data_IF_820147410579
#
_entry.id   IF_820147410579
#
_cell.length_a   1.000
_cell.length_b   1.000
_cell.length_c   1.000
_cell.angle_alpha   90.00
_cell.angle_beta   90.00
_cell.angle_gamma   90.00
#
_symmetry.space_group_name_H-M   'P 1'
#
loop_
_entity.id
_entity.type
_entity.pdbx_description
1 polymer ?
#
# COMPACT_ATOMS: atom_id res chain seq x y z
N UNK A 1 28.72 -29.39 -27.77
CA UNK A 1 27.36 -28.80 -27.40
C UNK A 1 27.92 -27.80 -26.10
N UNK A 2 27.74 -26.41 -26.48
CA UNK A 2 27.38 -25.38 -25.19
C UNK A 2 26.81 -26.22 -24.07
N UNK A 3 27.76 -25.92 -23.21
CA UNK A 3 26.80 -26.05 -21.32
C UNK A 3 26.16 -24.99 -21.49
N UNK A 4 24.89 -25.45 -20.48
CA UNK A 4 23.86 -24.39 -20.05
C UNK A 4 24.09 -23.07 -19.45
N UNK A 5 25.22 -23.52 -18.79
CA UNK A 5 25.91 -21.94 -18.19
C UNK A 5 26.88 -21.23 -19.61
N UNK A 6 27.38 -21.97 -20.37
CA UNK A 6 27.64 -21.14 -21.19
C UNK A 6 26.82 -20.35 -22.41
N UNK A 7 25.55 -20.58 -22.77
CA UNK A 7 24.33 -20.17 -23.02
C UNK A 7 23.68 -18.86 -22.08
N UNK A 8 23.58 -19.13 -20.90
CA UNK A 8 22.82 -18.57 -19.87
C UNK A 8 24.05 -17.10 -20.20
N UNK A 9 25.18 -17.28 -19.27
CA UNK A 9 25.99 -16.19 -19.27
C UNK A 9 25.93 -14.95 -20.40
N UNK A 10 25.99 -14.76 -21.44
CA UNK A 10 25.26 -13.60 -22.40
C UNK A 10 23.89 -13.08 -21.94
N UNK A 11 23.17 -13.92 -21.70
CA UNK A 11 21.82 -13.13 -21.08
C UNK A 11 22.00 -12.80 -19.72
N UNK A 12 22.40 -13.37 -18.57
CA UNK A 12 22.59 -12.74 -17.28
C UNK A 12 23.87 -11.62 -17.60
N UNK A 13 24.50 -11.72 -18.56
CA UNK A 13 25.41 -10.14 -18.76
C UNK A 13 24.49 -8.96 -19.29
N UNK A 14 23.57 -9.54 -20.02
CA UNK A 14 22.54 -8.83 -20.52
C UNK A 14 21.52 -7.79 -19.39
N UNK A 15 20.72 -8.98 -18.84
CA UNK A 15 20.18 -8.59 -18.08
C UNK A 15 21.09 -7.59 -16.75
N UNK A 16 22.37 -7.82 -16.23
CA UNK A 16 22.86 -6.77 -15.59
C UNK A 16 22.88 -5.71 -16.10
N UNK A 17 23.27 -5.28 -16.96
CA UNK A 17 23.91 -4.06 -18.22
C UNK A 17 22.28 -3.47 -18.03
N UNK A 18 21.39 -4.11 -18.09
CA UNK A 18 19.33 -3.09 -18.22
C UNK A 18 19.28 -3.12 -16.77
N UNK A 19 19.75 -3.93 -15.52
CA UNK A 19 19.62 -3.48 -14.36
C UNK A 19 20.01 -2.22 -13.79
N UNK A 20 21.43 -1.86 -14.47
CA UNK A 20 22.04 -0.74 -14.21
C UNK A 20 21.19 0.45 -14.89
N UNK A 21 20.69 0.11 -16.11
CA UNK A 21 20.07 1.21 -17.00
C UNK A 21 18.87 1.61 -16.16
N UNK A 22 18.40 0.51 -15.45
CA UNK A 22 16.98 1.25 -14.94
C UNK A 22 17.32 1.55 -13.33
N UNK A 23 18.64 1.38 -12.97
CA UNK A 23 18.53 1.87 -11.78
C UNK A 23 18.77 3.63 -12.21
N UNK A 24 19.74 3.39 -12.66
CA UNK A 24 19.87 5.37 -13.39
C UNK A 24 18.54 5.70 -13.48
N UNK A 25 17.66 5.05 -14.22
CA UNK A 25 16.16 5.52 -14.52
C UNK A 25 15.39 5.91 -13.41
N UNK A 26 15.60 5.15 -12.29
CA UNK A 26 15.03 5.24 -11.15
C UNK A 26 15.58 6.37 -10.18
N UNK A 27 16.52 6.59 -10.24
CA UNK A 27 17.06 7.34 -9.53
C UNK A 27 17.03 9.05 -10.00
N UNK A 28 17.01 9.03 -11.51
CA UNK A 28 16.25 10.42 -11.98
C UNK A 28 14.81 10.48 -11.56
N UNK A 29 14.21 9.76 -11.75
CA UNK A 29 12.66 9.50 -11.53
C UNK A 29 12.66 10.26 -9.71
N UNK A 30 13.50 9.46 -8.95
CA UNK A 30 13.35 9.71 -7.20
C UNK A 30 14.23 11.45 -7.68
N UNK A 31 14.86 11.81 -8.27
CA UNK A 31 15.15 13.10 -7.84
C UNK A 31 14.00 14.26 -8.35
N UNK A 32 13.60 14.32 -9.49
CA UNK A 32 12.18 14.41 -9.94
C UNK A 32 11.33 14.58 -9.31
N UNK A 33 11.01 13.42 -8.04
CA UNK A 33 10.07 13.58 -7.15
C UNK A 33 10.50 14.37 -5.95
N UNK A 34 11.55 14.26 -5.38
CA UNK A 34 12.19 14.96 -4.75
C UNK A 34 11.93 16.67 -4.59
N UNK A 35 12.48 17.10 -6.33
CA UNK A 35 11.72 18.60 -6.30
C UNK A 35 10.32 18.64 -6.54
N UNK A 36 9.31 18.04 -6.93
CA UNK A 36 8.04 17.69 -7.10
C UNK A 36 7.54 18.03 -5.25
N UNK A 37 8.23 17.13 -4.29
CA UNK A 37 8.14 17.27 -3.07
C UNK A 37 8.46 18.77 -2.01
N UNK A 38 9.62 19.84 -2.58
CA UNK A 38 9.61 21.08 -2.28
C UNK A 38 8.72 21.87 -2.85
N UNK A 39 8.42 21.80 -4.30
CA UNK A 39 7.07 22.65 -4.21
C UNK A 39 5.76 22.54 -3.79
N UNK A 40 5.43 21.47 -3.37
CA UNK A 40 4.12 20.86 -2.68
C UNK A 40 4.73 21.49 -1.31
N UNK A 41 5.69 21.14 -0.92
CA UNK A 41 5.82 22.11 0.84
C UNK A 41 5.74 23.05 0.83
N UNK A 42 6.24 24.17 -0.15
CA UNK A 42 5.84 25.87 -0.27
C UNK A 42 4.24 25.54 -0.14
N UNK A 43 3.47 24.86 -0.66
CA UNK A 43 1.99 24.98 -1.19
C UNK A 43 1.00 24.46 -0.22
N UNK A 44 1.90 23.35 0.52
CA UNK A 44 1.20 22.72 1.89
C UNK A 44 0.16 21.58 0.91
N UNK A 45 0.45 21.48 0.18
CA UNK A 45 -0.38 20.01 -1.15
C UNK A 45 0.26 18.78 -0.22
N UNK A 46 -0.97 17.97 -0.49
CA UNK A 46 -0.80 16.62 -0.36
C UNK A 46 0.29 15.85 -0.88
N UNK A 47 1.10 15.04 -0.55
CA UNK A 47 2.04 14.14 -0.72
C UNK A 47 1.41 13.03 -1.68
N UNK A 48 0.59 11.98 -0.64
CA UNK A 48 0.01 11.04 -1.62
C UNK A 48 -1.23 11.16 -2.15
N UNK A 49 -1.42 11.09 -3.77
CA UNK A 49 -2.61 11.41 -4.40
C UNK A 49 -3.07 10.18 -5.46
N UNK A 50 -3.60 9.55 -4.65
CA UNK A 50 -4.41 8.00 -4.88
C UNK A 50 -4.45 8.24 -6.57
N UNK A 51 -5.67 9.31 -7.18
CA UNK A 51 -5.93 9.74 -8.23
C UNK A 51 -4.56 9.68 -9.70
N UNK A 52 -3.58 10.20 -9.09
CA UNK A 52 -2.83 10.92 -9.81
C UNK A 52 -1.53 9.25 -9.91
N UNK A 53 -1.45 8.13 -8.98
CA UNK A 53 -1.15 7.20 -9.32
C UNK A 53 -1.43 5.95 -10.03
N UNK A 54 -2.89 6.09 -10.07
CA UNK A 54 -4.03 4.95 -10.84
C UNK A 54 -3.66 5.18 -12.38
N UNK A 55 -3.78 7.01 -12.10
CA UNK A 55 -3.72 7.66 -13.58
C UNK A 55 -1.86 7.14 -14.35
N UNK A 56 -1.07 7.33 -13.36
CA UNK A 56 0.14 7.23 -13.53
C UNK A 56 0.62 5.38 -14.28
N UNK A 57 -0.64 4.59 -13.43
CA UNK A 57 -0.75 3.04 -13.54
C UNK A 57 -1.20 2.64 -15.00
N UNK A 58 -2.19 3.54 -14.86
CA UNK A 58 -3.27 2.79 -16.40
C UNK A 58 -2.19 3.47 -17.69
N UNK A 59 -1.98 4.74 -17.93
CA UNK A 59 -0.75 4.81 -18.67
C UNK A 59 0.21 4.09 -18.99
N UNK A 60 0.86 3.78 -18.16
CA UNK A 60 2.03 2.52 -18.17
C UNK A 60 1.20 1.30 -18.49
N UNK A 61 0.02 0.90 -18.09
CA UNK A 61 -0.49 -0.57 -18.96
C UNK A 61 -0.99 -0.16 -20.00
N UNK A 62 -1.34 0.63 -20.39
CA UNK A 62 -1.80 1.22 -22.00
C UNK A 62 -0.49 1.02 -22.91
N UNK A 63 0.74 1.61 -22.81
CA UNK A 63 1.90 2.04 -23.24
C UNK A 63 2.71 0.81 -23.65
N UNK A 64 1.99 -0.23 -22.87
CA UNK A 64 2.65 -1.69 -22.57
C UNK A 64 2.77 -2.55 -24.04
N UNK A 65 4.11 -2.25 -25.16
CA UNK A 65 3.87 -3.57 -25.64
C UNK A 65 4.81 -5.19 -25.13
N UNK A 66 5.37 -4.93 -23.99
CA UNK A 66 6.19 -6.13 -23.60
C UNK A 66 5.44 -7.34 -22.95
N UNK A 67 6.00 -8.68 -22.68
CA UNK A 67 5.94 -9.56 -22.01
C UNK A 67 5.17 -9.23 -20.20
N UNK A 68 5.38 -8.04 -19.69
CA UNK A 68 4.61 -7.60 -18.45
C UNK A 68 3.26 -7.90 -18.65
N UNK A 69 2.67 -8.53 -17.77
CA UNK A 69 1.76 -8.47 -17.11
C UNK A 69 1.09 -7.08 -16.36
N UNK A 70 -0.24 -6.85 -16.76
CA UNK A 70 -0.77 -5.79 -15.84
C UNK A 70 -0.87 -5.60 -14.26
N UNK A 71 -0.81 -6.74 -13.87
CA UNK A 71 -0.57 -6.83 -12.35
C UNK A 71 0.66 -6.65 -11.88
N UNK A 72 1.46 -6.95 -12.87
CA UNK A 72 3.60 -7.30 -12.57
C UNK A 72 3.25 -5.42 -12.46
N UNK A 73 3.25 -4.83 -13.51
CA UNK A 73 3.12 -3.56 -14.00
C UNK A 73 2.61 -2.68 -12.59
N UNK A 74 1.39 -3.29 -12.16
CA UNK A 74 0.83 -2.51 -11.08
C UNK A 74 1.42 -2.86 -9.57
N UNK A 75 2.35 -3.89 -9.81
CA UNK A 75 2.92 -3.99 -8.24
C UNK A 75 4.48 -3.27 -8.65
N UNK A 76 5.16 -3.08 -9.64
CA UNK A 76 6.48 -2.29 -9.72
C UNK A 76 6.21 -1.22 -9.64
N UNK A 77 5.52 -0.70 -9.99
CA UNK A 77 5.14 1.28 -9.97
C UNK A 77 4.55 1.31 -8.78
N UNK A 78 3.91 0.76 -8.14
CA UNK A 78 2.97 1.13 -6.63
C UNK A 78 4.29 0.89 -5.61
N UNK A 79 5.71 0.49 -6.17
CA UNK A 79 6.95 -0.10 -4.90
C UNK A 79 7.60 1.08 -5.32
N UNK A 80 7.74 2.00 -6.56
CA UNK A 80 8.16 2.66 -7.18
C UNK A 80 8.10 3.89 -6.58
N UNK A 81 6.61 4.15 -6.50
CA UNK A 81 5.88 5.15 -6.61
C UNK A 81 6.02 5.44 -4.83
N UNK A 82 5.90 4.13 -4.11
CA UNK A 82 6.08 4.39 -2.56
C UNK A 82 7.65 4.89 -2.29
N UNK A 83 8.25 3.90 -2.74
CA UNK A 83 10.03 5.14 -2.50
C UNK A 83 10.14 6.01 -2.66
N UNK A 84 9.63 6.79 -3.79
CA UNK A 84 9.61 8.11 -4.34
C UNK A 84 9.09 9.24 -3.02
N UNK A 85 8.22 8.50 -2.80
CA UNK A 85 7.12 9.16 -1.56
C UNK A 85 7.72 9.88 -0.34
N UNK A 86 8.58 8.33 0.08
CA UNK A 86 9.20 8.49 0.98
C UNK A 86 10.84 9.29 1.38
N UNK A 87 11.18 9.69 0.09
CA UNK A 87 11.73 10.52 -0.25
C UNK A 87 11.61 12.07 0.00
N UNK A 88 10.29 12.01 -0.23
CA UNK A 88 9.27 13.75 -0.04
C UNK A 88 9.41 14.14 0.67
N UNK A 89 8.79 12.85 1.57
CA UNK A 89 8.10 13.17 3.16
C UNK A 89 7.89 11.54 4.04
N UNK A 90 7.99 12.06 4.99
CA UNK A 90 7.59 10.36 6.01
C UNK A 90 6.39 10.44 5.94
N UNK A 91 5.40 8.90 5.57
CA UNK A 91 4.20 8.87 5.60
C UNK A 91 3.88 7.86 6.48
N UNK A 92 3.22 8.25 7.79
CA UNK A 92 3.19 7.71 9.06
C UNK A 92 1.52 7.41 8.62
N UNK A 93 0.96 5.71 8.78
CA UNK A 93 -0.38 5.56 8.52
C UNK A 93 -0.65 4.76 9.62
N UNK A 94 -1.53 4.91 10.24
CA UNK A 94 -2.68 4.67 11.46
C UNK A 94 -3.14 3.22 10.99
N UNK A 95 -2.86 2.30 11.74
CA UNK A 95 -4.14 0.88 11.10
C UNK A 95 -4.18 0.18 12.97
N UNK A 96 -5.47 -1.01 12.69
CA UNK A 96 -5.38 -1.72 13.98
C UNK A 96 -4.59 -2.68 13.75
N UNK A 97 -4.24 -3.24 14.93
CA UNK A 97 -2.74 -3.57 15.30
C UNK A 97 -3.05 -4.91 15.81
N UNK A 98 -2.22 -5.65 16.09
CA UNK A 98 -0.73 -5.81 15.87
C UNK A 98 -0.31 -5.24 14.58
N UNK A 99 1.07 -5.57 14.67
CA UNK A 99 2.14 -5.73 13.27
C UNK A 99 1.96 -7.03 12.78
N UNK A 100 1.93 -7.48 11.18
CA UNK A 100 1.31 -8.63 11.06
C UNK A 100 -0.37 -8.95 10.78
N UNK A 101 -0.87 -8.14 10.56
CA UNK A 101 -2.35 -8.19 10.86
C UNK A 101 -3.02 -8.19 9.13
N UNK A 102 -3.89 -8.68 8.98
CA UNK A 102 -4.77 -8.02 7.35
C UNK A 102 -4.65 -6.42 7.34
N UNK A 103 -5.19 -5.67 8.26
CA UNK A 103 -5.11 -4.24 8.42
C UNK A 103 -3.64 -3.79 8.21
N UNK A 104 -2.65 -4.13 8.60
CA UNK A 104 -1.28 -3.92 7.73
C UNK A 104 -1.01 -4.40 6.26
N UNK A 105 -1.51 -5.20 6.53
CA UNK A 105 -1.13 -5.77 4.65
C UNK A 105 -2.29 -4.64 3.89
N UNK A 106 -3.20 -4.51 4.36
CA UNK A 106 -3.67 -3.35 3.50
C UNK A 106 -3.29 -2.38 3.29
N UNK A 107 -2.95 -1.84 4.59
CA UNK A 107 -2.07 -0.63 4.59
C UNK A 107 -0.85 -0.36 3.57
N UNK A 108 0.13 -1.62 3.48
CA UNK A 108 0.63 -1.59 2.43
C UNK A 108 0.65 -1.90 0.86
N UNK A 109 -0.46 -2.14 0.96
CA UNK A 109 -1.38 -2.84 -0.82
C UNK A 109 -1.90 -1.29 -0.93
N UNK A 110 -1.91 -0.14 -0.21
CA UNK A 110 -2.60 0.97 -0.62
C UNK A 110 -1.67 1.70 -0.61
N UNK A 111 -0.73 2.04 -0.14
CA UNK A 111 0.68 2.91 0.11
C UNK A 111 1.74 2.39 -0.61
N UNK A 112 1.83 0.94 -0.89
CA UNK A 112 3.52 0.26 -0.81
C UNK A 112 4.08 0.43 0.41
N UNK A 113 5.30 -0.17 0.26
CA UNK A 113 6.14 -0.82 1.38
C UNK A 113 7.04 0.15 2.32
N UNK A 114 7.43 1.21 1.72
CA UNK A 114 7.97 2.32 2.11
C UNK A 114 6.92 3.44 3.19
N UNK A 115 6.29 2.91 3.97
CA UNK A 115 5.54 3.65 4.61
C UNK A 115 6.05 3.65 6.18
N UNK A 116 5.60 4.52 7.11
CA UNK A 116 5.54 4.02 8.53
C UNK A 116 4.34 3.30 9.29
N UNK A 117 4.54 2.46 9.57
CA UNK A 117 3.18 1.75 10.22
C UNK A 117 3.02 2.15 11.54
N UNK A 118 2.15 3.00 12.24
CA UNK A 118 1.26 3.18 13.35
C UNK A 118 0.73 2.01 13.79
N UNK A 119 0.59 1.46 14.68
CA UNK A 119 -0.09 0.04 14.71
C UNK A 119 -0.72 0.72 16.05
N UNK A 120 -2.29 0.52 16.26
CA UNK A 120 -2.89 0.80 16.98
C UNK A 120 -3.89 -0.34 17.44
N UNK A 121 -3.96 -0.14 19.03
CA UNK A 121 -4.84 -1.07 19.79
C UNK A 121 -6.30 -1.19 19.41
N UNK A 122 -6.65 -0.17 18.88
CA UNK A 122 -8.20 0.07 18.40
C UNK A 122 -8.44 1.01 17.55
N UNK A 123 -10.06 0.76 16.92
CA UNK A 123 -10.36 1.31 16.05
C UNK A 123 -10.21 2.98 16.03
N UNK A 124 -10.97 3.66 17.47
CA UNK A 124 -10.73 4.72 17.83
C UNK A 124 -9.64 5.33 18.13
N UNK A 125 -8.47 4.75 18.37
CA UNK A 125 -7.20 4.89 18.10
C UNK A 125 -6.45 5.22 16.92
N UNK A 126 -6.99 4.78 15.89
CA UNK A 126 -6.62 4.71 14.61
C UNK A 126 -7.28 6.15 13.84
N UNK A 127 -8.18 6.29 14.16
CA UNK A 127 -9.17 7.40 14.53
C UNK A 127 -8.57 8.97 14.99
N UNK A 128 -8.60 8.54 16.06
CA UNK A 128 -7.64 9.71 16.96
C UNK A 128 -6.13 9.67 16.73
N UNK A 129 -5.15 9.29 16.28
CA UNK A 129 -4.11 9.17 15.42
C UNK A 129 -4.18 9.92 14.47
N UNK A 130 -5.12 10.48 13.38
CA UNK A 130 -5.62 10.66 12.00
C UNK A 130 -5.88 12.42 12.63
N UNK A 131 -7.01 12.40 13.45
CA UNK A 131 -7.64 13.56 13.84
C UNK A 131 -6.48 14.69 14.40
N UNK A 132 -5.72 13.77 15.45
CA UNK A 132 -4.96 14.63 15.91
C UNK A 132 -3.20 14.76 15.19
N UNK A 133 -3.30 14.52 13.92
CA UNK A 133 -1.93 14.60 13.04
C UNK A 133 -1.01 13.88 13.21
N UNK A 134 -1.21 12.66 14.52
CA UNK A 134 -0.07 11.75 14.35
C UNK A 134 -0.05 10.79 13.10
N UNK A 135 -0.71 10.62 12.34
CA UNK A 135 -0.98 9.82 11.42
C UNK A 135 -1.53 10.83 10.29
N UNK A 136 -0.83 10.54 9.01
CA UNK A 136 -1.34 11.17 7.63
C UNK A 136 -3.12 10.64 7.23
N UNK A 137 -3.25 9.19 7.74
CA UNK A 137 -4.07 8.39 6.91
C UNK A 137 -4.33 7.49 8.00
N UNK A 138 -5.80 6.73 8.13
CA UNK A 138 -6.00 5.46 9.07
C UNK A 138 -6.64 4.56 8.02
N UNK A 139 -5.99 3.23 8.43
CA UNK A 139 -6.77 2.05 7.42
C UNK A 139 -7.34 1.21 8.58
N UNK A 140 -8.55 0.80 8.51
CA UNK A 140 -9.71 0.69 9.05
C UNK A 140 -10.21 -0.36 8.35
N UNK A 141 -10.57 -1.88 8.67
CA UNK A 141 -11.66 -2.88 8.28
C UNK A 141 -12.88 -2.51 8.28
N UNK A 142 -13.80 -2.41 7.30
CA UNK A 142 -15.34 -2.22 6.83
C UNK A 142 -16.17 -3.33 7.15
N UNK A 143 -15.46 -4.22 6.62
CA UNK A 143 -16.52 -5.50 6.18
C UNK A 143 -15.33 -6.66 6.30
N UNK A 144 -15.61 -7.60 6.61
CA UNK A 144 -15.05 -8.97 6.24
C UNK A 144 -16.32 -9.84 5.50
N UNK A 145 -15.97 -11.22 4.47
CA UNK A 145 -16.95 -11.96 4.12
C UNK A 145 -18.02 -12.88 4.75
N UNK A 146 -17.17 -13.43 6.14
CA UNK A 146 -17.71 -14.49 7.70
C UNK A 146 -18.39 -13.23 8.61
N UNK A 147 -18.18 -11.72 9.14
CA UNK A 147 -18.93 -11.41 9.74
C UNK A 147 -19.82 -9.99 9.66
N UNK A 148 -19.56 -9.71 8.13
CA UNK A 148 -20.46 -8.58 7.00
C UNK A 148 -20.03 -7.45 7.87
N UNK A 149 -20.33 -6.42 7.70
CA UNK A 149 -20.06 -5.00 8.43
C UNK A 149 -19.49 -4.95 9.37
N UNK A 150 -18.29 -3.83 9.58
CA UNK A 150 -17.83 -4.06 11.29
C UNK A 150 -18.60 -2.03 11.83
N UNK A 151 -19.50 -2.60 12.49
CA UNK A 151 -20.02 -1.70 13.05
C UNK A 151 -19.35 -0.12 13.73
N UNK A 152 -18.60 -0.57 14.72
CA UNK A 152 -17.56 0.32 14.94
C UNK A 152 -17.18 1.61 14.36
N UNK A 153 -16.57 0.94 12.61
CA UNK A 153 -15.99 1.30 12.19
C UNK A 153 -17.01 2.24 11.73
N UNK A 154 -17.86 1.70 11.32
CA UNK A 154 -19.32 2.80 10.50
C UNK A 154 -19.77 3.64 11.41
N UNK A 155 -19.64 3.43 12.61
CA UNK A 155 -20.25 4.55 13.38
C UNK A 155 -19.33 5.30 13.73
N UNK A 156 -17.85 5.09 13.82
CA UNK A 156 -16.49 6.46 13.50
C UNK A 156 -16.27 7.10 12.42
N UNK A 157 -17.08 6.74 11.35
CA UNK A 157 -16.40 7.19 10.22
C UNK A 157 -18.27 8.14 10.40
N UNK A 158 -19.70 8.00 10.73
CA UNK A 158 -20.31 9.09 10.94
C UNK A 158 -19.66 10.45 11.96
N UNK A 159 -19.11 9.69 13.03
CA UNK A 159 -19.05 10.69 14.19
C UNK A 159 -17.77 11.38 13.63
N UNK A 160 -16.52 11.05 13.16
CA UNK A 160 -15.30 11.72 12.91
C UNK A 160 -15.37 12.80 11.79
N UNK A 161 -14.99 14.00 11.76
CA UNK A 161 -14.81 14.89 10.62
C UNK A 161 -13.74 14.20 9.84
N UNK A 162 -13.34 13.03 9.59
CA UNK A 162 -12.28 12.41 8.43
C UNK A 162 -13.27 11.87 7.55
N UNK A 163 -12.18 12.03 5.85
CA UNK A 163 -12.96 11.84 5.02
C UNK A 163 -12.46 10.17 4.60
N UNK A 164 -13.40 9.59 3.98
CA UNK A 164 -12.85 8.64 3.31
C UNK A 164 -11.66 8.71 1.79
N UNK A 165 -10.75 8.21 1.56
CA UNK A 165 -9.89 8.98 0.77
C UNK A 165 -10.09 7.60 -0.24
N UNK A 166 -10.35 6.18 0.03
CA UNK A 166 -10.28 5.16 -0.60
C UNK A 166 -10.47 3.88 -0.22
N UNK A 167 -10.43 2.68 -0.92
CA UNK A 167 -11.12 1.57 -0.26
C UNK A 167 -9.70 0.17 -1.08
N UNK A 168 -9.99 -0.75 0.11
CA UNK A 168 -8.72 -1.86 -0.75
C UNK A 168 -9.71 -3.05 -0.28
N UNK A 169 -10.21 -3.65 -1.35
CA UNK A 169 -10.24 -4.99 -1.25
C UNK A 169 -9.36 -6.05 -0.76
N UNK A 170 -8.75 -6.60 0.37
CA UNK A 170 -7.67 -7.69 0.25
C UNK A 170 -8.59 -9.47 0.30
N UNK A 171 -7.83 -9.80 -0.84
CA UNK A 171 -7.99 -11.43 -0.90
C UNK A 171 -7.76 -12.14 0.25
N UNK A 172 -7.87 -12.32 1.05
CA UNK A 172 -7.26 -13.36 2.49
C UNK A 172 -7.65 -14.93 1.85
N UNK A 173 -6.30 -15.83 2.09
CA UNK A 173 -6.55 -16.80 1.28
C UNK A 173 -5.54 -17.62 3.01
N UNK A 174 -5.92 -18.27 3.07
CA UNK A 174 -5.87 -19.49 4.37
C UNK A 174 -5.60 -20.41 4.28
N UNK A 175 -4.19 -21.15 4.70
CA UNK A 175 -3.22 -22.15 4.09
C UNK A 175 -3.38 -22.91 5.65
N UNK A 176 -3.40 -24.18 5.53
CA UNK A 176 -2.92 -25.21 6.69
C UNK A 176 -1.68 -25.70 6.05
N UNK A 177 -0.90 -25.37 7.44
CA UNK A 177 0.58 -25.76 7.30
C UNK A 177 1.02 -26.90 8.79
N UNK A 178 1.21 -27.95 8.55
CA UNK A 178 2.15 -29.15 8.90
C UNK A 178 3.79 -29.33 8.15
N UNK A 179 4.05 -29.85 9.63
CA UNK A 179 5.62 -30.37 9.29
C UNK A 179 6.15 -31.02 8.27
N UNK A 180 4.79 -31.94 8.17
CA UNK A 180 4.87 -33.45 6.87
C UNK A 180 4.33 -33.45 5.30
N UNK A 181 3.53 -32.14 5.57
CA UNK A 181 2.92 -31.81 4.28
C UNK A 181 1.56 -32.64 3.96
N UNK A 182 1.36 -33.56 5.20
CA UNK A 182 -0.11 -34.43 5.37
C UNK A 182 -0.55 -34.03 6.64
N UNK A 183 -2.04 -34.48 6.31
CA UNK A 183 -2.69 -34.18 7.88
C UNK A 183 -3.23 -35.34 8.59
N UNK A 184 -2.14 -36.69 7.60
CA UNK A 184 -2.52 -37.73 8.43
C UNK A 184 -1.81 -37.72 10.04
N UNK A 185 -2.47 -37.84 10.95
CA UNK A 185 -1.76 -37.88 12.56
C UNK A 185 -2.00 -36.12 12.83
N UNK A 186 -2.02 -35.00 12.34
CA UNK A 186 -2.83 -34.27 13.25
C UNK A 186 -3.84 -34.51 14.03
N UNK A 187 -3.75 -33.55 15.02
CA UNK A 187 -4.64 -34.44 16.31
C UNK A 187 -5.10 -32.75 16.88
N UNK A 188 -4.28 -30.95 16.66
CA UNK A 188 -4.46 -30.05 17.07
C UNK A 188 -4.55 -29.23 15.74
N UNK A 189 -4.90 -28.43 15.70
CA UNK A 189 -4.73 -27.11 14.60
C UNK A 189 -4.84 -25.93 15.25
N UNK A 190 -3.80 -24.84 15.21
CA UNK A 190 -3.64 -23.56 15.90
C UNK A 190 -4.12 -22.52 14.88
N UNK A 191 -5.06 -22.11 14.97
CA UNK A 191 -5.95 -20.69 13.80
C UNK A 191 -5.84 -19.34 14.84
N UNK A 192 -6.00 -18.50 14.35
CA UNK A 192 -6.58 -17.32 14.72
C UNK A 192 -7.69 -17.33 14.74
N UNK A 193 -8.64 -16.82 15.33
CA UNK A 193 -10.04 -16.50 15.58
C UNK A 193 -10.37 -16.04 14.45
N UNK A 194 -10.37 -14.78 13.36
CA UNK A 194 -10.98 -14.62 12.23
C UNK A 194 -10.61 -15.10 10.87
N UNK A 195 -11.62 -15.73 10.86
CA UNK A 195 -11.56 -16.78 9.76
C UNK A 195 -12.48 -15.87 8.34
N UNK A 196 -11.77 -15.22 7.44
CA UNK A 196 -11.98 -14.13 6.71
C UNK A 196 -11.31 -14.62 5.08
N UNK A 197 -12.33 -14.52 4.37
CA UNK A 197 -11.63 -14.58 3.00
C UNK A 197 -11.29 -14.04 2.08
N UNK A 198 -12.18 -12.74 2.83
CA UNK A 198 -11.65 -11.47 1.52
C UNK A 198 -12.51 -10.13 2.93
N UNK A 199 -11.65 -8.87 3.13
CA UNK A 199 -11.85 -8.10 3.73
C UNK A 199 -12.22 -6.39 2.80
N UNK A 200 -13.00 -5.90 2.91
CA UNK A 200 -13.18 -4.55 2.60
C UNK A 200 -12.40 -4.05 3.57
N UNK A 201 -11.16 -2.69 3.18
CA UNK A 201 -11.11 -1.77 3.91
C UNK A 201 -10.49 -0.53 3.87
N UNK A 202 -11.42 0.69 4.31
CA UNK A 202 -11.33 1.81 4.07
C UNK A 202 -10.13 2.87 4.55
N UNK A 203 -9.82 3.76 4.17
CA UNK A 203 -8.63 4.84 4.30
C UNK A 203 -8.87 6.03 4.22
N UNK A 204 -9.00 6.76 5.53
CA UNK A 204 -9.50 7.97 5.57
C UNK A 204 -8.23 8.45 6.08
N UNK A 205 -8.16 10.21 5.98
CA UNK A 205 -8.14 11.08 6.20
C UNK A 205 -8.34 12.46 6.40
N UNK A 206 -8.19 13.40 6.67
CA UNK A 206 -8.53 14.78 7.14
C UNK A 206 -9.18 15.24 6.29
N UNK A 207 -9.80 16.15 5.81
CA UNK A 207 -10.72 17.09 5.26
C UNK A 207 -9.32 18.19 4.83
N UNK A 208 -8.95 18.45 3.65
CA UNK A 208 -8.27 19.75 3.05
C UNK A 208 -9.14 20.96 3.83
N UNK A 209 -8.37 22.02 4.66
CA UNK A 209 -9.03 22.56 4.97
C UNK A 209 -8.67 23.99 3.62
N UNK A 210 -10.19 23.95 3.10
CA UNK A 210 -10.30 25.18 2.00
C UNK A 210 -9.79 26.19 2.71
N UNK A 211 -8.63 26.71 2.20
CA UNK A 211 -8.17 28.11 1.91
C UNK A 211 -9.31 29.07 1.96
N UNK A 212 -9.86 29.58 2.66
CA UNK A 212 -10.87 30.57 2.72
C UNK A 212 -9.94 31.71 1.41
N UNK A 213 -10.64 31.41 -0.17
CA UNK A 213 -10.16 32.44 -0.92
C UNK A 213 -10.71 33.82 -0.62
N UNK A 214 -9.39 34.45 -0.70
CA UNK A 214 -9.66 36.28 -0.49
C UNK A 214 -10.47 36.52 -1.38
N UNK A 215 -11.95 36.89 -1.35
CA UNK A 215 -12.05 37.86 -2.36
C UNK A 215 -12.14 39.11 -2.58
N UNK A 216 -11.21 39.59 -2.94
CA UNK A 216 -11.37 40.59 -3.68
C UNK A 216 -11.62 41.59 -4.97
#
# INVERSE_FOLDING_TARGET
MATEDQRLAPLRAQIDKLDLELLELMSKRARAAQEVGHIKGETASPVFRPERELQVIANLQASNSGPLHADGITAIWREIMSACRALEAKQIIAYLGPKGTFSEQAAQAAFGSSIEGLACNSLDEVFKAVEKGAAQFGVVPVENSSEGAISRTLDLLLESPLQISGEVVLPIRHHLLTKTGSLAGVSTVCACASFSTMSTVAYCTRPKLKTAGSQQ
#
